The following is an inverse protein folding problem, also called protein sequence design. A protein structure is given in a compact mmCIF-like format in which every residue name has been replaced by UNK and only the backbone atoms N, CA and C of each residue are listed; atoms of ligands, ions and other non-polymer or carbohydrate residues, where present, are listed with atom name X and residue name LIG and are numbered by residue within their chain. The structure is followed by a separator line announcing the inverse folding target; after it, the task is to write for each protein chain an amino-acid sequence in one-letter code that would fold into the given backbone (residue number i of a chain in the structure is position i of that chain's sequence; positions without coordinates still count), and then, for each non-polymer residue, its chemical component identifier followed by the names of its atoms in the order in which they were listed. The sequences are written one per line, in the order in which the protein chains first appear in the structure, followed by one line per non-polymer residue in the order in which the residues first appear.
data_IF_618974309119
#
_entry.id   IF_618974309119
#
_cell.length_a   1.000
_cell.length_b   1.000
_cell.length_c   1.000
_cell.angle_alpha   90.00
_cell.angle_beta   90.00
_cell.angle_gamma   90.00
#
_symmetry.space_group_name_H-M   'P 1'
#
loop_
_entity.id
_entity.type
_entity.pdbx_description
1 polymer ?
#
# COMPACT_ATOMS: atom_id res chain seq x y z
N UNK A 1 12.07 15.23 5.55
CA UNK A 1 11.58 16.14 4.46
C UNK A 1 10.37 16.08 4.76
N UNK A 2 9.81 17.76 4.16
CA UNK A 2 8.49 17.57 4.50
C UNK A 2 7.90 17.12 3.19
N UNK A 3 6.14 16.74 3.02
CA UNK A 3 5.88 15.98 2.27
C UNK A 3 5.06 16.97 1.84
N UNK A 4 4.77 17.24 0.32
CA UNK A 4 4.17 18.14 -0.37
C UNK A 4 2.79 17.66 0.19
N UNK A 5 1.33 18.85 -0.06
CA UNK A 5 0.20 18.49 0.28
C UNK A 5 -0.95 17.60 -0.67
N UNK A 6 0.01 17.19 -2.00
CA UNK A 6 -0.80 16.10 -3.04
C UNK A 6 -0.13 14.84 -2.58
N UNK A 7 0.95 14.37 -1.92
CA UNK A 7 1.28 13.40 -1.02
C UNK A 7 0.82 12.83 0.52
N UNK A 8 0.53 14.20 1.23
CA UNK A 8 0.11 14.20 2.67
C UNK A 8 -0.77 13.29 2.70
N UNK A 9 -1.97 12.79 2.06
CA UNK A 9 -3.35 12.31 2.28
C UNK A 9 -2.91 10.90 2.05
N UNK A 10 -2.04 10.46 1.39
CA UNK A 10 -1.04 9.44 0.58
C UNK A 10 -0.36 8.77 1.90
N UNK A 11 0.33 9.84 2.44
CA UNK A 11 1.35 9.32 3.37
C UNK A 11 0.35 9.08 5.09
N UNK A 12 -0.64 10.02 4.76
CA UNK A 12 -1.41 9.68 6.35
C UNK A 12 -2.32 7.81 6.38
N UNK A 13 -2.41 8.03 4.81
CA UNK A 13 -3.12 6.53 4.76
C UNK A 13 -2.21 5.47 5.25
N UNK A 14 -1.27 5.40 5.01
CA UNK A 14 0.41 4.92 5.14
C UNK A 14 -0.28 4.40 6.98
N UNK A 15 -0.58 5.50 8.01
CA UNK A 15 -0.30 5.03 9.02
C UNK A 15 -1.47 4.02 9.18
N UNK A 16 -2.83 3.73 8.90
CA UNK A 16 -3.58 2.56 8.52
C UNK A 16 -3.07 1.44 8.27
N UNK A 17 -2.73 1.66 6.98
CA UNK A 17 -1.90 0.65 6.32
C UNK A 17 -0.96 -0.70 7.40
N UNK A 18 -0.24 0.56 7.64
CA UNK A 18 0.56 0.11 8.92
C UNK A 18 0.21 -1.12 10.32
N UNK A 19 -0.65 -0.08 10.37
CA UNK A 19 -1.56 -0.91 12.04
C UNK A 19 -2.12 -2.18 11.20
N UNK A 20 -2.62 -2.14 10.41
CA UNK A 20 -3.15 -3.70 9.86
C UNK A 20 -2.02 -4.54 9.17
N UNK A 21 -1.06 -4.28 8.76
CA UNK A 21 -0.26 -4.80 8.69
C UNK A 21 0.64 -5.60 9.83
N UNK A 22 0.35 -5.10 10.44
CA UNK A 22 1.26 -5.17 12.37
C UNK A 22 -0.13 -6.03 12.59
N UNK A 23 -1.00 -6.25 12.62
CA UNK A 23 -1.93 -7.18 12.97
C UNK A 23 -1.78 -8.25 12.32
N UNK A 24 -1.86 -7.75 10.78
CA UNK A 24 -2.39 -9.29 10.01
C UNK A 24 -1.20 -10.33 10.56
N UNK A 25 0.32 -9.89 10.65
CA UNK A 25 1.34 -10.50 10.88
C UNK A 25 1.44 -11.28 12.65
N UNK A 26 1.10 -10.57 13.15
CA UNK A 26 0.66 -11.13 14.80
C UNK A 26 -0.43 -12.05 14.56
N UNK A 27 -1.36 -11.92 13.69
CA UNK A 27 -2.20 -12.96 13.18
C UNK A 27 -3.27 -12.46 14.64
N UNK A 28 -4.40 -13.21 14.63
CA UNK A 28 -5.82 -13.18 15.60
C UNK A 28 -5.61 -13.42 17.07
N UNK A 29 -5.54 -12.85 17.78
CA UNK A 29 -5.89 -13.16 19.64
C UNK A 29 -7.38 -13.44 19.59
N UNK A 30 -7.96 -13.79 19.07
CA UNK A 30 -9.17 -14.60 18.73
C UNK A 30 -9.67 -15.11 18.09
N UNK A 31 -10.98 -15.20 17.28
CA UNK A 31 -11.59 -15.92 16.17
C UNK A 31 -10.86 -15.45 15.13
N UNK A 32 -9.79 -16.24 14.50
CA UNK A 32 -9.25 -15.57 12.99
C UNK A 32 -10.27 -15.21 11.52
N UNK A 33 -11.77 -15.53 11.71
CA UNK A 33 -12.54 -15.20 11.19
C UNK A 33 -12.57 -13.39 11.38
N UNK A 34 -13.01 -13.28 12.30
CA UNK A 34 -12.92 -12.02 13.20
C UNK A 34 -11.75 -11.09 12.23
N UNK A 35 -10.42 -11.00 12.32
CA UNK A 35 -9.96 -10.83 11.81
C UNK A 35 -9.50 -10.23 10.48
N UNK A 36 -9.90 -11.94 9.32
CA UNK A 36 -10.18 -12.14 8.00
C UNK A 36 -11.07 -11.14 7.52
N UNK A 37 -12.64 -10.94 8.19
CA UNK A 37 -13.48 -9.87 7.95
C UNK A 37 -13.33 -8.71 8.26
N UNK A 38 -12.17 -8.44 9.23
CA UNK A 38 -11.89 -6.71 9.34
C UNK A 38 -11.01 -5.92 8.02
N UNK A 39 -10.36 -7.24 8.01
CA UNK A 39 -9.05 -6.98 7.17
C UNK A 39 -9.37 -6.69 5.95
N UNK A 40 -10.26 -7.61 4.91
CA UNK A 40 -10.66 -7.70 4.15
C UNK A 40 -12.12 -6.49 3.20
N UNK A 41 -12.51 -5.29 4.62
CA UNK A 41 -13.59 -4.47 5.12
C UNK A 41 -12.55 -3.68 4.64
N UNK A 42 -11.18 -3.62 5.45
CA UNK A 42 -10.61 -2.11 5.48
C UNK A 42 -9.71 -2.06 4.07
N UNK A 43 -9.00 -2.96 3.73
CA UNK A 43 -8.49 -3.30 2.02
C UNK A 43 -9.76 -2.79 1.55
N UNK A 44 -10.92 -3.16 1.14
CA UNK A 44 -11.85 -2.96 -0.19
C UNK A 44 -12.22 -0.82 0.45
N UNK A 45 -12.07 -0.63 1.54
CA UNK A 45 -12.74 0.53 1.57
C UNK A 45 -11.65 1.98 1.68
N UNK A 46 -10.60 1.66 2.18
CA UNK A 46 -9.71 2.33 2.02
C UNK A 46 -8.16 2.03 1.11
N UNK A 47 -7.64 1.02 1.14
CA UNK A 47 -6.15 0.49 0.49
C UNK A 47 -6.53 0.13 -0.45
N UNK A 48 -7.99 -0.16 -1.03
CA UNK A 48 -7.74 -0.39 -2.75
C UNK A 48 -7.61 1.27 -3.27
N UNK A 49 -8.68 1.57 -2.68
CA UNK A 49 -8.82 3.65 -3.34
C UNK A 49 -7.03 4.14 -3.37
N UNK A 50 -6.59 3.83 -2.17
CA UNK A 50 -5.51 4.17 -2.00
C UNK A 50 -4.76 3.58 -3.57
N UNK A 51 -4.47 2.62 -3.72
CA UNK A 51 -3.62 1.88 -4.81
C UNK A 51 -4.38 2.75 -6.07
N UNK A 52 -5.54 2.65 -6.68
CA UNK A 52 -5.79 3.08 -7.62
C UNK A 52 -5.67 4.70 -7.95
N UNK A 53 -5.58 5.91 -6.50
CA UNK A 53 -5.43 6.93 -6.96
C UNK A 53 -3.88 7.19 -7.09
N UNK A 54 -2.86 6.01 -6.26
CA UNK A 54 -1.83 6.23 -6.63
C UNK A 54 -1.40 5.68 -8.31
N UNK A 55 -2.31 4.87 -8.84
CA UNK A 55 -1.91 4.13 -10.55
C UNK A 55 -2.55 5.43 -11.48
N UNK A 56 -3.71 5.98 -10.84
CA UNK A 56 -3.61 6.81 -11.43
C UNK A 56 -3.66 8.30 -11.92
N UNK A 57 -3.16 9.08 -10.61
CA UNK A 57 -2.61 9.92 -10.41
C UNK A 57 -1.09 10.21 -10.50
N UNK A 58 -0.49 9.67 -9.88
CA UNK A 58 1.15 9.29 -9.38
C UNK A 58 1.68 8.49 -10.21
N UNK A 59 1.71 7.17 -10.42
CA UNK A 59 2.28 6.51 -11.77
C UNK A 59 2.53 7.06 -12.74
N UNK A 60 1.55 7.62 -13.62
CA UNK A 60 1.71 7.88 -15.07
C UNK A 60 2.97 9.33 -14.87
N UNK A 61 2.56 10.17 -14.09
CA UNK A 61 3.84 11.24 -13.98
C UNK A 61 4.59 10.86 -13.69
N UNK A 62 5.27 9.89 -12.62
CA UNK A 62 6.54 9.56 -12.49
C UNK A 62 7.24 8.37 -13.74
N UNK A 63 6.04 7.88 -14.65
CA UNK A 63 6.38 6.98 -15.96
C UNK A 63 6.90 8.25 -17.02
N UNK A 64 6.29 9.17 -16.88
CA UNK A 64 6.60 10.23 -18.08
C UNK A 64 8.03 10.97 -17.41
N UNK A 65 8.41 10.80 -16.19
CA UNK A 65 9.73 11.51 -15.64
C UNK A 65 10.76 10.60 -16.26
N UNK A 66 10.40 9.07 -16.59
CA UNK A 66 11.56 8.31 -16.59
C UNK A 66 11.85 7.32 -15.57
N UNK A 67 10.58 7.77 -14.44
CA UNK A 67 10.75 6.75 -12.96
C UNK A 67 10.48 4.98 -13.55
N UNK A 68 10.53 4.73 -14.47
CA UNK A 68 10.18 3.03 -14.98
C UNK A 68 10.10 2.23 -13.72
N UNK A 69 11.61 1.96 -12.89
CA UNK A 69 11.74 1.11 -12.43
C UNK A 69 10.81 1.33 -10.63
N UNK A 70 10.53 2.42 -10.59
CA UNK A 70 9.87 2.60 -9.60
C UNK A 70 8.61 2.40 -9.33
N UNK A 71 7.96 2.81 -10.60
CA UNK A 71 6.58 2.58 -11.17
C UNK A 71 6.45 1.27 -11.28
N UNK A 72 7.26 0.49 -11.47
CA UNK A 72 7.03 -1.20 -12.01
C UNK A 72 6.89 -2.19 -11.19
N UNK A 73 8.07 -1.31 -9.97
CA UNK A 73 8.05 -2.12 -8.45
C UNK A 73 6.81 -1.95 -7.65
N UNK A 74 6.07 -0.35 -7.81
CA UNK A 74 4.91 -0.13 -7.36
C UNK A 74 3.56 -1.29 -7.77
N UNK A 75 3.44 -1.04 -9.07
CA UNK A 75 2.35 -1.76 -9.45
C UNK A 75 2.70 -3.33 -9.29
N UNK A 76 3.68 -4.02 -8.91
CA UNK A 76 4.02 -5.30 -8.83
C UNK A 76 3.40 -5.85 -7.56
N UNK A 77 3.94 -4.67 -6.48
CA UNK A 77 3.66 -4.98 -5.27
C UNK A 77 2.33 -4.82 -5.24
N UNK A 78 1.57 -3.74 -5.67
CA UNK A 78 -0.24 -3.36 -5.46
C UNK A 78 -0.78 -4.95 -6.23
N UNK A 79 -0.33 -5.41 -7.29
CA UNK A 79 -1.11 -7.00 -7.91
C UNK A 79 -0.89 -8.18 -6.71
N UNK A 80 0.42 -7.92 -6.44
CA UNK A 80 0.95 -9.30 -5.13
C UNK A 80 -0.20 -9.56 -4.15
N UNK A 81 -0.40 -7.73 -3.50
CA UNK A 81 -1.13 -7.30 -2.45
C UNK A 81 -3.03 -7.83 -2.38
N UNK A 82 -3.22 -7.57 -3.87
CA UNK A 82 -4.50 -7.29 -4.51
C UNK A 82 -4.91 -9.04 -4.66
N UNK A 83 -3.63 -10.03 -4.66
CA UNK A 83 -3.60 -11.42 -5.12
C UNK A 83 -3.47 -11.83 -3.63
N UNK A 84 -3.13 -11.89 -2.80
CA UNK A 84 -2.80 -12.31 -1.07
C UNK A 84 -4.69 -12.22 -1.02
N UNK A 85 -5.20 -10.51 -0.71
CA UNK A 85 -6.35 -10.42 -0.52
C UNK A 85 -7.53 -11.33 -0.90
N UNK A 86 -7.43 -11.68 -2.71
CA UNK A 86 -8.01 -12.74 -3.33
C UNK A 86 -7.98 -14.24 -2.20
N UNK A 87 -7.10 -14.69 -1.88
CA UNK A 87 -6.89 -15.68 -1.93
C UNK A 87 -7.24 -15.53 0.27
N UNK A 88 -6.98 -14.36 0.84
CA UNK A 88 -8.12 -14.42 1.98
C UNK A 88 -9.43 -14.73 2.07
N UNK A 89 -10.19 -14.00 1.13
CA UNK A 89 -11.70 -14.13 0.52
C UNK A 89 -11.64 -15.03 0.53
N UNK A 90 -11.33 -16.54 -0.14
CA UNK A 90 -11.32 -17.28 -0.47
C UNK A 90 -11.00 -18.48 0.56
N UNK A 91 -10.50 -18.11 1.17
CA UNK A 91 -10.87 -19.00 3.06
C UNK A 91 -9.39 -18.98 3.47
N UNK A 92 -8.24 -18.53 2.33
CA UNK A 92 -6.72 -18.86 2.80
C UNK A 92 -5.99 -18.44 3.78
N UNK A 93 -6.62 -18.71 5.15
CA UNK A 93 -5.77 -18.17 6.46
C UNK A 93 -4.43 -17.85 6.44
N UNK A 94 -3.32 -18.35 5.67
CA UNK A 94 -2.20 -18.65 6.08
C UNK A 94 -1.99 -17.21 4.78
N UNK A 95 -2.36 -16.84 4.12
CA UNK A 95 -1.73 -15.53 3.14
C UNK A 95 -2.16 -13.94 4.09
N UNK A 96 -2.68 -14.01 5.13
CA UNK A 96 -2.99 -13.09 5.79
C UNK A 96 -1.58 -12.45 6.88
N UNK A 97 -1.01 -13.51 6.33
CA UNK A 97 0.20 -13.18 7.35
C UNK A 97 1.51 -12.60 6.16
N UNK A 98 1.30 -13.61 5.01
CA UNK A 98 2.15 -13.32 4.33
C UNK A 98 1.47 -11.42 3.30
N UNK A 99 0.18 -11.49 3.33
CA UNK A 99 0.15 -10.10 2.97
C UNK A 99 0.47 -8.70 4.30
N UNK A 100 0.19 -9.00 5.35
CA UNK A 100 0.73 -8.47 6.28
C UNK A 100 2.11 -7.62 6.11
N UNK A 101 3.27 -8.85 5.89
CA UNK A 101 4.64 -8.23 5.37
C UNK A 101 5.09 -8.03 4.22
N UNK A 102 3.82 -7.83 3.51
CA UNK A 102 4.11 -7.58 1.92
C UNK A 102 3.82 -5.84 2.22
N UNK A 103 2.54 -5.42 2.37
CA UNK A 103 2.22 -4.38 3.26
C UNK A 103 3.08 -3.63 3.63
N UNK A 104 3.84 -4.12 4.92
CA UNK A 104 4.72 -3.41 5.23
C UNK A 104 5.82 -2.71 4.68
N UNK A 105 6.23 -3.93 3.96
CA UNK A 105 7.71 -3.72 2.89
C UNK A 105 7.08 -2.31 1.95
N UNK A 106 6.23 -2.63 1.15
CA UNK A 106 5.40 -2.05 0.45
C UNK A 106 5.13 -0.50 0.71
N UNK A 107 4.85 0.10 2.11
CA UNK A 107 4.36 0.96 2.64
C UNK A 107 6.31 2.00 3.27
N UNK A 108 7.04 1.17 3.12
CA UNK A 108 8.26 1.52 3.39
C UNK A 108 9.11 1.61 2.65
N UNK A 109 8.86 1.39 1.21
CA UNK A 109 9.42 1.18 0.08
C UNK A 109 8.76 2.47 -0.82
N UNK A 110 7.44 3.23 -0.28
CA UNK A 110 6.78 3.98 -1.23
C UNK A 110 7.58 5.55 0.18
N UNK A 111 7.26 5.71 1.37
CA UNK A 111 8.12 6.32 2.24
C UNK A 111 9.16 6.68 2.23
N UNK A 112 10.43 6.06 1.43
CA UNK A 112 11.86 5.92 1.69
C UNK A 112 12.34 5.83 0.15
N UNK A 113 11.34 5.66 -0.76
CA UNK A 113 12.24 5.57 -2.11
C UNK A 113 10.99 6.27 -3.09
N UNK A 114 9.82 5.89 -3.25
CA UNK A 114 8.91 6.61 -4.10
C UNK A 114 8.22 7.79 -4.11
N UNK A 115 8.36 8.22 -2.90
CA UNK A 115 7.39 9.43 -2.43
C UNK A 115 8.53 10.83 -2.47
N UNK A 116 9.54 10.20 -1.62
CA UNK A 116 11.21 11.41 -1.99
C UNK A 116 11.42 11.54 -3.40
N UNK A 117 11.12 10.60 -4.62
CA UNK A 117 11.42 10.95 -5.51
C UNK A 117 10.83 11.85 -6.52
N UNK A 118 9.12 11.14 -5.78
CA UNK A 118 7.40 11.76 -6.51
C UNK A 118 8.05 13.35 -6.02
N UNK A 119 8.18 14.09 -4.85
CA UNK A 119 8.27 14.79 -4.19
C UNK A 119 9.63 16.02 -5.30
N UNK A 120 10.49 15.06 -5.61
CA UNK A 120 11.41 16.41 -6.73
C UNK A 120 11.46 16.48 -7.42
N UNK A 121 10.72 15.76 -8.09
CA UNK A 121 10.28 15.53 -9.38
C UNK A 121 8.82 15.90 -10.18
N UNK A 122 7.62 16.32 -9.32
CA UNK A 122 6.73 16.48 -9.63
C UNK A 122 6.28 17.74 -8.71
N UNK A 123 6.95 17.73 -7.42
CA UNK A 123 6.33 18.87 -6.46
C UNK A 123 7.67 19.95 -6.05
N UNK A 124 8.28 20.02 -7.16
CA UNK A 124 9.77 20.97 -6.76
C UNK A 124 9.48 22.23 -5.91
N UNK A 125 9.84 22.39 -4.65
CA UNK A 125 9.87 23.49 -4.07
C UNK A 125 9.89 24.91 -4.46
N UNK A 126 8.76 25.40 -4.66
CA UNK A 126 8.70 27.05 -5.21
C UNK A 126 9.99 28.17 -4.74
#
# INVERSE_FOLDING_TARGET
MKRSPALVALSREHHTALVWAKRAQRGASGDPQTLVVQLVAVFDREMELHFQTEEKDLLPALRACGQHDLVDRTLTDHRSLREKVDRIRAGDTDAVATFGKLLEAHVRFEERELFPVAEKLLFPAA
#
